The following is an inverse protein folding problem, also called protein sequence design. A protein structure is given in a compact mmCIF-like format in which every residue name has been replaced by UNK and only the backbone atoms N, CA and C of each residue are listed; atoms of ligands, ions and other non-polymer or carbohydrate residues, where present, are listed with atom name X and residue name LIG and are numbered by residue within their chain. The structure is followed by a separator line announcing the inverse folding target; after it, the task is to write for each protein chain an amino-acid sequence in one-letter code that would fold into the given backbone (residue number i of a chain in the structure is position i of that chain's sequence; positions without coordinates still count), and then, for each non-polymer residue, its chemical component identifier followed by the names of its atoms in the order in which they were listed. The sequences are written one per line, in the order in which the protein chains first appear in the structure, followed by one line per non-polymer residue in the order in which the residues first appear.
data_IF_999656427927
#
_entry.id   IF_999656427927
#
_cell.length_a   1.000
_cell.length_b   1.000
_cell.length_c   1.000
_cell.angle_alpha   90.00
_cell.angle_beta   90.00
_cell.angle_gamma   90.00
#
_symmetry.space_group_name_H-M   'P 1'
#
loop_
_entity.id
_entity.type
_entity.pdbx_description
1 polymer ?
#
# COMPACT_ATOMS: atom_id res chain seq x y z
N UNK A 1 7.56 21.44 -31.04
CA UNK A 1 8.83 20.48 -30.10
C UNK A 1 8.31 19.37 -29.84
N UNK A 2 8.60 18.15 -29.36
CA UNK A 2 8.01 16.88 -28.86
C UNK A 2 8.95 16.83 -27.28
N UNK A 3 7.74 17.21 -26.49
CA UNK A 3 8.77 16.48 -24.97
C UNK A 3 7.15 14.92 -24.67
N UNK A 4 8.18 14.26 -24.03
CA UNK A 4 7.50 13.23 -23.39
C UNK A 4 7.79 13.43 -21.73
N UNK A 5 6.69 12.94 -21.00
CA UNK A 5 7.05 12.99 -19.16
C UNK A 5 6.16 11.48 -19.12
N UNK A 6 6.71 10.53 -18.26
CA UNK A 6 5.74 9.29 -17.82
C UNK A 6 6.56 8.83 -17.01
N UNK A 7 5.95 8.78 -15.84
CA UNK A 7 6.62 7.67 -14.49
C UNK A 7 6.00 6.77 -14.96
N UNK A 8 6.35 5.54 -13.88
CA UNK A 8 5.32 4.51 -13.68
C UNK A 8 6.57 4.38 -12.41
N UNK A 9 5.78 4.28 -11.33
CA UNK A 9 6.13 3.43 -9.72
C UNK A 9 5.22 2.01 -9.10
N UNK A 10 6.22 1.35 -8.76
CA UNK A 10 5.39 0.17 -7.79
C UNK A 10 6.29 0.15 -6.26
N UNK A 11 5.39 0.30 -5.64
CA UNK A 11 5.97 0.64 -4.10
C UNK A 11 4.76 0.38 -3.32
N UNK A 12 5.03 0.62 -1.87
CA UNK A 12 4.14 0.53 -0.81
C UNK A 12 3.39 2.04 -0.24
N UNK A 13 2.29 2.08 0.25
CA UNK A 13 1.61 3.67 0.61
C UNK A 13 2.32 3.77 2.38
N UNK A 14 3.41 4.76 2.58
CA UNK A 14 4.09 4.93 3.13
C UNK A 14 2.98 5.56 4.91
N UNK A 15 2.04 6.28 4.17
CA UNK A 15 0.63 6.64 5.40
C UNK A 15 -0.33 6.35 4.42
N UNK A 16 -1.62 6.54 5.33
CA UNK A 16 -2.68 6.55 4.69
C UNK A 16 -2.86 7.68 3.51
N UNK A 17 -3.84 7.69 2.18
CA UNK A 17 -4.23 9.15 1.62
C UNK A 17 -4.79 10.21 2.13
N UNK A 18 -4.17 11.30 2.16
CA UNK A 18 -4.84 12.53 2.84
C UNK A 18 -5.22 12.82 1.62
N UNK A 19 -7.27 13.50 1.80
CA UNK A 19 -7.98 13.60 1.16
C UNK A 19 -8.46 14.85 1.25
N UNK A 20 -8.12 15.83 0.39
CA UNK A 20 -8.35 17.45 -0.11
C UNK A 20 -8.59 17.78 -1.05
N UNK A 21 -9.65 18.37 -0.62
CA UNK A 21 -10.73 18.96 -1.39
C UNK A 21 -10.19 20.62 -1.85
N UNK A 22 -10.17 20.99 -3.33
CA UNK A 22 -10.27 21.90 -3.92
C UNK A 22 -10.99 22.97 -3.94
N UNK A 23 -10.60 24.59 -4.03
CA UNK A 23 -11.24 25.54 -3.88
C UNK A 23 -12.68 25.36 -4.96
N UNK A 24 -12.32 24.70 -6.26
CA UNK A 24 -13.34 24.52 -7.33
C UNK A 24 -14.00 23.20 -7.32
N UNK A 25 -14.01 22.33 -5.90
CA UNK A 25 -14.94 21.41 -6.18
C UNK A 25 -14.33 19.78 -6.37
N UNK A 26 -13.14 19.87 -6.73
CA UNK A 26 -12.23 18.56 -7.51
C UNK A 26 -11.45 17.85 -5.79
N UNK A 27 -11.49 16.89 -5.60
CA UNK A 27 -10.83 16.07 -4.77
C UNK A 27 -9.56 15.89 -5.07
N UNK A 28 -8.52 15.80 -4.28
CA UNK A 28 -7.16 15.61 -4.27
C UNK A 28 -7.06 14.65 -3.30
N UNK A 29 -6.22 13.35 -4.09
CA UNK A 29 -5.46 12.39 -2.93
C UNK A 29 -4.13 12.41 -2.76
N UNK A 30 -3.29 12.84 -1.59
CA UNK A 30 -2.07 13.03 -1.43
C UNK A 30 -1.59 12.06 -0.35
N UNK A 31 -0.70 11.19 -1.27
CA UNK A 31 0.60 10.03 -0.30
C UNK A 31 1.86 10.41 -0.67
N UNK A 32 2.58 9.50 0.07
CA UNK A 32 3.91 9.32 -0.22
C UNK A 32 4.30 7.45 -0.51
N UNK A 33 5.01 7.33 -1.56
CA UNK A 33 5.03 5.38 -2.06
C UNK A 33 6.13 5.47 -1.50
N UNK A 34 6.99 4.44 -1.03
CA UNK A 34 8.14 4.15 -0.69
C UNK A 34 8.39 2.73 -1.49
N UNK A 35 9.74 3.51 -2.32
CA UNK A 35 10.42 2.57 -3.53
C UNK A 35 11.68 2.02 -3.01
N UNK A 36 11.92 0.71 -2.47
CA UNK A 36 12.83 0.01 -2.02
C UNK A 36 14.19 -0.73 -3.38
N UNK A 37 15.18 -0.71 -3.26
CA UNK A 37 16.12 -1.22 -4.45
C UNK A 37 17.10 -1.29 -4.10
N UNK A 38 17.34 -3.25 -4.04
CA UNK A 38 18.55 -4.11 -3.49
C UNK A 38 19.97 -3.79 -4.81
N UNK A 39 20.67 -3.50 -4.62
CA UNK A 39 22.10 -3.61 -5.79
C UNK A 39 23.41 -3.90 -4.62
N UNK A 40 24.16 -4.28 -5.93
CA UNK A 40 25.20 -4.54 -5.31
C UNK A 40 26.57 -3.88 -5.50
N UNK A 41 27.62 -3.09 -4.64
CA UNK A 41 28.50 -2.70 -4.19
C UNK A 41 29.35 -2.88 -5.24
N UNK A 42 30.51 -2.01 -5.82
CA UNK A 42 31.99 -2.62 -6.46
C UNK A 42 32.73 -3.57 -5.48
N UNK A 43 32.80 -3.37 -4.45
CA UNK A 43 32.87 -4.05 -2.92
C UNK A 43 32.23 -5.66 -2.56
N UNK A 44 31.64 -5.75 -3.96
CA UNK A 44 30.48 -7.10 -3.37
C UNK A 44 29.86 -7.21 -2.24
N UNK A 45 29.34 -6.04 -1.24
CA UNK A 45 28.48 -5.61 -0.79
C UNK A 45 26.77 -5.24 -0.87
N UNK A 46 26.14 -5.82 -0.52
CA UNK A 46 24.57 -5.76 -0.69
C UNK A 46 24.03 -4.46 -0.30
N UNK A 47 23.50 -3.49 -0.68
CA UNK A 47 22.65 -2.54 -0.51
C UNK A 47 21.49 -2.30 -0.46
N UNK A 48 21.05 -1.85 0.31
CA UNK A 48 18.95 -1.44 0.20
C UNK A 48 18.75 0.18 -0.05
N UNK A 49 18.33 0.69 -0.84
CA UNK A 49 18.61 1.84 -0.84
C UNK A 49 16.72 2.18 -0.88
N UNK A 50 16.22 3.31 -0.11
CA UNK A 50 14.81 3.59 -0.16
C UNK A 50 14.72 5.53 -0.53
N UNK A 51 13.44 4.79 -1.62
CA UNK A 51 13.48 6.33 -2.02
C UNK A 51 11.67 6.79 -1.62
N UNK A 52 11.53 8.00 -1.28
CA UNK A 52 9.92 8.43 -1.01
C UNK A 52 9.70 9.66 -2.09
N UNK A 53 8.45 8.65 -3.17
CA UNK A 53 7.81 9.72 -3.68
C UNK A 53 6.50 10.46 -3.43
N UNK A 54 6.23 11.73 -3.59
CA UNK A 54 4.35 12.22 -2.78
C UNK A 54 3.98 11.82 -4.48
N UNK A 55 2.80 11.72 -3.85
CA UNK A 55 1.94 11.27 -5.19
C UNK A 55 0.63 12.23 -5.11
N UNK A 56 0.18 12.34 -5.92
CA UNK A 56 -1.10 13.31 -6.57
C UNK A 56 -1.76 12.73 -7.51
N UNK A 57 -3.15 12.44 -6.59
CA UNK A 57 -4.45 11.89 -7.51
C UNK A 57 -5.73 12.88 -7.56
N UNK A 58 -6.28 12.83 -8.23
CA UNK A 58 -7.39 13.81 -8.86
C UNK A 58 -8.60 13.21 -9.08
N UNK A 59 -9.89 13.51 -8.88
CA UNK A 59 -11.15 13.31 -9.34
C UNK A 59 -11.45 11.78 -9.08
N UNK A 60 -11.82 11.63 -9.91
CA UNK A 60 -11.62 9.70 -9.89
C UNK A 60 -11.09 9.00 -8.88
N UNK A 61 -9.90 9.45 -9.26
CA UNK A 61 -8.63 8.23 -8.91
C UNK A 61 -8.70 8.64 -7.49
N UNK A 62 -8.94 10.21 -6.94
CA UNK A 62 -9.00 10.76 -5.71
C UNK A 62 -9.73 9.36 -4.64
N UNK A 63 -10.68 9.28 -5.64
CA UNK A 63 -11.94 8.63 -4.52
C UNK A 63 -11.69 6.96 -4.49
N UNK A 64 -11.13 6.84 -5.29
CA UNK A 64 -10.39 5.44 -5.29
C UNK A 64 -9.15 4.99 -4.36
N UNK A 65 -8.56 6.05 -4.34
CA UNK A 65 -7.71 6.22 -3.09
C UNK A 65 -8.38 6.36 -1.46
N UNK A 66 -9.22 7.00 -1.33
CA UNK A 66 -9.95 7.38 -0.30
C UNK A 66 -10.49 5.83 0.24
N UNK A 67 -11.26 5.16 -0.58
CA UNK A 67 -11.83 4.19 -0.89
C UNK A 67 -11.22 2.70 -0.32
N UNK A 68 -9.72 2.81 -0.80
CA UNK A 68 -9.35 1.59 -1.12
C UNK A 68 -8.04 1.15 -0.57
N UNK A 69 -7.17 2.40 -0.79
CA UNK A 69 -6.06 2.39 -0.23
C UNK A 69 -5.68 3.03 1.06
N UNK A 70 -4.96 2.25 1.75
CA UNK A 70 -4.29 2.08 3.44
C UNK A 70 -2.53 2.18 3.37
N UNK A 71 -2.66 2.54 4.47
CA UNK A 71 -0.37 2.62 4.52
C UNK A 71 -0.44 1.10 4.56
N UNK A 72 0.88 0.89 3.73
CA UNK A 72 1.68 -0.35 3.75
C UNK A 72 0.84 -0.76 2.26
N UNK A 73 0.00 -0.49 1.39
CA UNK A 73 -0.79 -1.16 0.69
C UNK A 73 0.05 -1.24 -0.94
N UNK A 74 0.77 -2.06 -1.09
CA UNK A 74 1.13 -1.98 -2.74
C UNK A 74 -0.04 -1.50 -3.69
N UNK A 75 1.29 -0.21 -4.67
CA UNK A 75 -0.12 0.19 -5.92
C UNK A 75 1.51 0.21 -6.52
N UNK A 76 0.90 0.38 -8.19
CA UNK A 76 1.30 0.52 -8.84
C UNK A 76 0.80 1.80 -9.56
N UNK A 77 1.42 3.14 -9.53
CA UNK A 77 0.86 4.16 -10.41
C UNK A 77 1.56 4.65 -11.83
N UNK A 78 0.97 4.79 -12.41
CA UNK A 78 1.55 6.00 -13.62
C UNK A 78 1.21 7.42 -13.88
N UNK A 79 1.62 8.11 -14.21
CA UNK A 79 1.49 9.58 -14.05
C UNK A 79 2.82 10.28 -14.45
N UNK A 80 3.16 11.70 -14.39
CA UNK A 80 3.68 12.51 -14.95
C UNK A 80 4.49 13.04 -13.70
N UNK A 81 6.10 13.40 -13.92
CA UNK A 81 6.69 14.67 -13.02
C UNK A 81 6.10 15.27 -12.99
N UNK A 82 6.06 16.24 -12.12
CA UNK A 82 5.47 17.76 -12.01
C UNK A 82 6.80 18.40 -10.94
N UNK A 83 7.13 19.69 -11.36
CA UNK A 83 8.00 20.43 -10.01
C UNK A 83 6.91 21.67 -10.05
N UNK A 84 6.55 21.95 -8.77
CA UNK A 84 5.92 23.03 -7.94
C UNK A 84 6.97 23.63 -7.33
N UNK A 85 6.85 24.49 -7.86
CA UNK A 85 7.55 26.26 -7.29
C UNK A 85 7.10 26.89 -6.55
N UNK A 86 7.52 27.70 -5.53
CA UNK A 86 6.66 28.62 -4.05
C UNK A 86 8.00 29.24 -3.86
N UNK A 87 7.47 30.56 -2.83
CA UNK A 87 8.31 31.19 -2.50
C UNK A 87 7.59 31.18 -0.79
N UNK A 88 8.69 30.82 0.36
CA UNK A 88 8.38 31.20 1.60
C UNK A 88 9.19 31.80 1.91
N UNK A 89 9.25 32.60 3.08
CA UNK A 89 10.15 33.37 3.86
C UNK A 89 10.76 34.08 3.21
N UNK A 90 10.81 34.51 1.80
CA UNK A 90 11.52 35.24 0.59
C UNK A 90 12.27 34.60 0.25
N UNK A 91 12.78 32.92 0.42
CA UNK A 91 13.02 31.92 -0.51
C UNK A 91 12.31 30.90 -1.58
N UNK A 92 12.79 30.87 -2.31
CA UNK A 92 12.49 30.12 -4.04
C UNK A 92 12.92 28.58 -3.07
N UNK A 93 11.15 27.59 -3.20
CA UNK A 93 11.11 26.58 -2.62
C UNK A 93 10.86 25.71 -3.81
N UNK A 94 11.05 24.22 -4.19
CA UNK A 94 10.73 23.85 -5.59
C UNK A 94 10.52 21.79 -5.06
N UNK A 95 9.63 21.83 -4.85
CA UNK A 95 9.39 20.29 -5.01
C UNK A 95 8.74 19.04 -6.23
N UNK A 96 9.33 18.31 -6.24
CA UNK A 96 9.53 17.13 -7.37
C UNK A 96 8.50 15.98 -6.62
N UNK A 97 6.96 15.77 -7.29
CA UNK A 97 6.15 15.06 -7.26
C UNK A 97 5.57 14.22 -8.34
N UNK A 98 4.64 13.40 -8.42
CA UNK A 98 4.15 13.05 -9.17
C UNK A 98 2.65 12.81 -9.42
N UNK A 99 1.77 13.52 -10.42
CA UNK A 99 0.57 13.58 -10.64
C UNK A 99 0.19 12.01 -11.42
N UNK A 100 -0.41 11.13 -10.35
CA UNK A 100 -1.08 10.39 -11.46
C UNK A 100 -1.85 10.53 -12.17
N UNK A 101 -2.09 9.59 -13.28
CA UNK A 101 -2.73 9.97 -14.52
C UNK A 101 -3.44 8.23 -14.22
N UNK A 102 -2.71 6.82 -13.62
CA UNK A 102 -3.55 6.18 -13.66
C UNK A 102 -2.80 4.89 -12.38
N UNK A 103 -4.00 4.20 -11.78
CA UNK A 103 -3.70 3.61 -10.53
C UNK A 103 -3.96 2.27 -10.91
N UNK A 104 -3.47 1.00 -10.61
CA UNK A 104 -3.27 -0.38 -10.36
C UNK A 104 -3.06 -1.06 -9.14
N UNK A 105 -4.19 -1.85 -8.57
CA UNK A 105 -4.04 -2.23 -6.83
C UNK A 105 -3.45 -3.13 -7.50
N UNK A 106 -2.19 -3.19 -6.13
CA UNK A 106 -1.58 -4.65 -6.63
C UNK A 106 -1.82 -5.91 -4.99
N UNK A 107 -2.15 -7.24 -5.53
CA UNK A 107 -2.87 -8.00 -4.00
C UNK A 107 -1.50 -7.73 -3.02
N UNK A 108 -1.91 -7.57 -1.78
CA UNK A 108 -0.88 -7.57 -0.84
C UNK A 108 -0.41 -8.86 -1.07
N UNK A 109 1.03 -9.16 -0.74
CA UNK A 109 1.48 -10.04 -0.70
C UNK A 109 1.39 -10.83 0.28
N UNK A 110 0.85 -12.54 0.19
CA UNK A 110 0.35 -13.26 1.36
C UNK A 110 1.02 -13.55 2.74
N UNK A 111 1.24 -12.81 3.30
CA UNK A 111 2.28 -13.20 4.47
C UNK A 111 0.93 -14.14 4.81
N UNK A 112 1.19 -15.49 5.24
CA UNK A 112 0.59 -16.81 6.15
C UNK A 112 0.86 -16.35 7.18
N UNK A 113 -0.31 -15.81 8.08
CA UNK A 113 -0.02 -16.26 9.76
C UNK A 113 -0.27 -15.28 10.52
N UNK A 114 -1.35 -14.29 10.55
CA UNK A 114 -1.39 -13.84 12.01
C UNK A 114 -2.76 -13.93 12.39
N UNK A 115 -3.38 -15.17 12.90
CA UNK A 115 -4.23 -15.36 13.76
C UNK A 115 -4.65 -14.03 14.93
N UNK A 116 -6.05 -13.61 13.93
CA UNK A 116 -7.39 -13.44 14.72
C UNK A 116 -8.37 -14.40 14.88
N UNK A 117 -8.20 -15.78 15.45
CA UNK A 117 -9.03 -16.07 16.29
C UNK A 117 -9.02 -16.14 17.76
N UNK A 118 -9.46 -15.31 18.39
CA UNK A 118 -9.40 -15.29 20.16
C UNK A 118 -10.31 -16.22 20.41
N UNK A 119 -10.70 -17.16 19.86
CA UNK A 119 -12.19 -18.00 20.16
C UNK A 119 -11.37 -19.22 21.26
N UNK A 120 -11.73 -18.43 22.47
CA UNK A 120 -11.60 -18.93 23.65
C UNK A 120 -12.26 -20.30 24.29
N UNK A 121 -11.73 -21.56 23.96
CA UNK A 121 -12.18 -22.89 24.36
C UNK A 121 -12.42 -22.68 26.18
N UNK A 122 -13.47 -23.01 26.04
CA UNK A 122 -13.96 -23.44 27.52
C UNK A 122 -14.90 -25.12 27.66
N UNK A 123 -14.53 -26.04 27.14
CA UNK A 123 -14.89 -27.36 27.18
C UNK A 123 -14.42 -28.56 28.34
N UNK A 124 -15.32 -28.13 29.64
CA UNK A 124 -15.03 -29.11 30.77
C UNK A 124 -15.48 -30.14 30.12
N UNK A 125 -14.18 -31.44 30.40
CA UNK A 125 -14.50 -32.37 30.50
C UNK A 125 -14.81 -33.09 31.88
N UNK A 126 -16.35 -33.90 31.62
CA UNK A 126 -16.47 -34.44 32.55
C UNK A 126 -17.36 -35.38 32.25
N UNK A 127 -16.08 -36.93 33.14
CA UNK A 127 -16.26 -38.56 33.02
C UNK A 127 -18.47 -38.57 32.80
N UNK A 128 -18.33 -39.70 32.61
CA UNK A 128 -18.95 -40.66 32.79
C UNK A 128 -19.56 -41.74 31.75
N UNK A 129 -19.69 -43.02 32.41
CA UNK A 129 -19.09 -44.74 31.91
C UNK A 129 -20.53 -45.32 31.51
N UNK A 130 -19.75 -46.35 31.16
CA UNK A 130 -20.57 -47.40 30.63
C UNK A 130 -21.59 -47.43 29.19
N UNK A 131 -21.64 -48.73 28.39
CA UNK A 131 -20.97 -50.23 28.56
C UNK A 131 -21.75 -50.95 27.51
N UNK A 132 -20.82 -51.71 26.95
CA UNK A 132 -21.12 -52.69 25.85
C UNK A 132 -22.48 -52.15 24.52
N UNK A 133 -21.64 -53.00 23.82
CA UNK A 133 -22.15 -54.19 23.17
C UNK A 133 -21.42 -54.57 21.55
N UNK A 134 -21.57 -55.18 21.20
CA UNK A 134 -20.58 -56.38 19.56
C UNK A 134 -21.45 -55.52 18.61
N UNK A 135 -21.12 -55.29 17.29
CA UNK A 135 -21.58 -55.67 16.26
C UNK A 135 -20.61 -55.84 15.24
N UNK A 136 -20.43 -56.65 14.88
CA UNK A 136 -19.91 -57.07 13.19
C UNK A 136 -19.05 -56.34 12.48
N UNK A 137 -17.62 -56.77 11.94
CA UNK A 137 -17.09 -55.88 10.96
C UNK A 137 -17.11 -56.65 9.60
N UNK A 138 -17.37 -56.68 8.65
CA UNK A 138 -17.30 -57.70 6.98
C UNK A 138 -16.47 -56.68 6.60
N UNK A 139 -15.95 -57.63 5.77
CA UNK A 139 -14.58 -57.10 4.63
C UNK A 139 -14.90 -56.14 3.49
#
# INVERSE_FOLDING_TARGET
MASYNKVILLGNLTRDPEIRTLPSGAKVAVFSLGLNRKYRTQQGETKEESCFVDIEMFASLADLCERYLHKGDPVLIEGRLKQDSWEKDGQKRSKLKVVGTGMQFMPKSGGKGQNSDEGGYRSQDSSSSEVDEKIDIPF
#
